data_IF_450495116312
#
_entry.id   IF_450495116312
#
_cell.length_a   1.000
_cell.length_b   1.000
_cell.length_c   1.000
_cell.angle_alpha   90.00
_cell.angle_beta   90.00
_cell.angle_gamma   90.00
#
_symmetry.space_group_name_H-M   'P 1'
#
loop_
_entity.id
_entity.type
_entity.pdbx_description
1 polymer ?
#
# COMPACT_ATOMS: atom_id res chain seq x y z
N UNK A 1 -14.45 -9.94 -29.13
CA UNK A 1 -14.16 -9.51 -27.84
C UNK A 1 -12.42 -10.55 -28.21
N UNK A 2 -11.23 -9.50 -27.81
CA UNK A 2 -10.21 -9.58 -27.80
C UNK A 2 -9.78 -10.35 -26.43
N UNK A 3 -9.55 -11.68 -26.86
CA UNK A 3 -9.17 -12.71 -25.40
C UNK A 3 -7.71 -12.59 -24.76
N UNK A 4 -7.79 -11.87 -23.33
CA UNK A 4 -6.50 -11.65 -22.84
C UNK A 4 -5.61 -13.20 -22.68
N UNK A 5 -4.52 -13.09 -22.14
CA UNK A 5 -3.56 -14.06 -21.66
C UNK A 5 -3.05 -13.82 -20.67
N UNK A 6 -2.93 -15.52 -19.75
CA UNK A 6 -2.46 -14.62 -18.44
C UNK A 6 -0.74 -14.11 -18.71
N UNK A 7 -0.37 -14.65 -20.05
CA UNK A 7 0.85 -14.38 -20.63
C UNK A 7 1.07 -12.97 -20.68
N UNK A 8 -0.01 -12.05 -21.56
CA UNK A 8 -0.18 -10.79 -21.88
C UNK A 8 0.12 -10.11 -20.20
N UNK A 9 -0.97 -10.43 -19.47
CA UNK A 9 -1.14 -10.19 -17.95
C UNK A 9 0.06 -9.77 -17.23
N UNK A 10 1.13 -10.93 -17.55
CA UNK A 10 2.51 -11.11 -16.73
C UNK A 10 3.40 -10.13 -17.44
N UNK A 11 3.59 -10.17 -19.07
CA UNK A 11 4.65 -8.87 -19.77
C UNK A 11 3.85 -7.35 -18.95
N UNK A 12 2.83 -7.23 -18.45
CA UNK A 12 2.36 -5.70 -17.36
C UNK A 12 2.87 -5.62 -16.78
N UNK A 13 3.70 -6.84 -15.93
CA UNK A 13 3.49 -6.48 -14.69
C UNK A 13 5.00 -5.56 -14.19
N UNK A 14 5.55 -4.43 -13.57
CA UNK A 14 6.53 -3.44 -13.29
C UNK A 14 7.52 -4.27 -13.44
N UNK A 15 8.17 -5.62 -12.36
CA UNK A 15 9.09 -5.74 -12.58
C UNK A 15 9.47 -6.81 -14.23
N UNK A 16 8.79 -6.54 -14.98
CA UNK A 16 8.86 -7.44 -16.26
C UNK A 16 9.43 -5.97 -17.25
N UNK A 17 8.52 -5.03 -17.26
CA UNK A 17 8.70 -3.84 -18.26
C UNK A 17 10.00 -2.91 -17.79
N UNK A 18 9.61 -2.90 -16.39
CA UNK A 18 10.64 -1.68 -15.78
C UNK A 18 12.35 -1.90 -16.14
N UNK A 19 12.76 -2.61 -16.36
CA UNK A 19 14.20 -3.23 -16.58
C UNK A 19 14.60 -2.38 -18.27
N UNK A 20 13.73 -3.11 -18.94
CA UNK A 20 13.28 -3.06 -20.64
C UNK A 20 13.35 -1.76 -20.70
N UNK A 21 12.46 -0.90 -20.05
CA UNK A 21 12.45 0.89 -20.26
C UNK A 21 12.65 1.79 -19.25
N UNK A 22 13.84 1.09 -18.58
CA UNK A 22 14.54 2.62 -17.42
C UNK A 22 14.97 3.47 -17.70
N UNK A 23 15.51 3.66 -19.11
CA UNK A 23 16.49 4.97 -19.52
C UNK A 23 14.98 5.76 -19.80
N UNK A 24 14.17 5.33 -19.71
CA UNK A 24 12.61 6.43 -20.35
C UNK A 24 11.49 6.09 -19.55
N UNK A 25 11.81 5.82 -18.26
CA UNK A 25 10.48 5.73 -16.92
C UNK A 25 10.76 6.02 -15.72
N UNK A 26 10.34 6.64 -15.10
CA UNK A 26 10.56 7.23 -13.54
C UNK A 26 11.66 6.26 -13.13
N UNK A 27 12.61 6.56 -12.26
CA UNK A 27 13.40 6.14 -11.17
C UNK A 27 12.92 5.50 -10.61
N UNK A 28 13.19 3.94 -10.63
CA UNK A 28 11.98 3.20 -9.54
C UNK A 28 13.12 2.08 -9.29
N UNK A 29 12.69 1.62 -7.81
CA UNK A 29 13.22 0.73 -6.81
C UNK A 29 12.26 -0.49 -6.57
N UNK A 30 12.46 -1.52 -6.50
CA UNK A 30 11.31 -2.97 -6.75
C UNK A 30 11.45 -3.84 -5.71
N UNK A 31 10.92 -4.15 -4.61
CA UNK A 31 10.91 -4.94 -3.74
C UNK A 31 10.42 -6.07 -3.90
N UNK A 32 10.38 -7.49 -3.54
CA UNK A 32 9.69 -8.34 -3.81
C UNK A 32 8.75 -8.78 -2.44
N UNK A 33 7.35 -8.39 -2.02
CA UNK A 33 6.75 -8.33 -1.05
C UNK A 33 6.73 -9.97 -0.17
N UNK A 34 6.90 -10.17 1.24
CA UNK A 34 6.54 -11.27 1.82
C UNK A 34 5.24 -11.42 2.00
N UNK A 35 4.88 -12.95 2.01
CA UNK A 35 3.64 -13.47 2.24
C UNK A 35 3.00 -12.63 3.55
N UNK A 36 3.32 -12.60 4.31
CA UNK A 36 2.99 -12.02 5.36
C UNK A 36 2.47 -10.75 5.26
N UNK A 37 2.84 -9.90 4.56
CA UNK A 37 3.10 -8.61 4.51
C UNK A 37 1.25 -8.74 3.61
N UNK A 38 1.49 -9.38 2.07
CA UNK A 38 0.43 -9.61 1.56
C UNK A 38 -0.98 -10.00 2.27
N UNK A 39 -0.79 -11.23 3.21
CA UNK A 39 -1.31 -11.57 4.02
C UNK A 39 -2.38 -10.27 4.79
N UNK A 40 -1.45 -9.82 5.32
CA UNK A 40 -1.93 -8.44 6.28
C UNK A 40 -2.47 -7.37 4.80
N UNK A 41 -2.35 -7.08 4.48
CA UNK A 41 -3.19 -6.39 3.11
C UNK A 41 -4.68 -6.63 2.77
N UNK A 42 -4.80 -8.36 2.74
CA UNK A 42 -6.30 -9.02 2.77
C UNK A 42 -6.85 -9.25 3.74
N UNK A 43 -5.93 -8.80 4.66
CA UNK A 43 -6.64 -9.23 6.42
C UNK A 43 -8.26 -8.31 6.60
N UNK A 44 -9.23 -8.73 6.15
CA UNK A 44 -10.56 -8.41 6.80
C UNK A 44 -11.42 -8.41 7.64
N UNK A 45 -10.80 -9.80 8.40
CA UNK A 45 -10.96 -10.38 9.39
C UNK A 45 -11.18 -9.48 10.83
N UNK A 46 -10.61 -8.31 10.99
CA UNK A 46 -10.31 -7.61 12.21
C UNK A 46 -9.96 -6.51 11.87
N UNK A 47 -9.83 -5.07 12.73
CA UNK A 47 -10.15 -4.21 12.79
C UNK A 47 -8.61 -2.95 11.51
N UNK A 48 -8.75 -2.14 11.45
CA UNK A 48 -7.98 -1.59 10.63
C UNK A 48 -6.53 -1.40 11.27
N UNK A 49 -5.70 -1.80 11.09
CA UNK A 49 -4.63 -1.68 11.94
C UNK A 49 -3.36 -1.53 11.59
N UNK A 50 -2.86 0.21 11.40
CA UNK A 50 -1.26 0.08 10.88
C UNK A 50 0.27 -0.76 11.59
N UNK A 51 1.21 -1.43 11.19
CA UNK A 51 2.13 -1.96 11.44
C UNK A 51 2.58 -1.06 11.76
N UNK A 52 3.04 -1.66 13.35
CA UNK A 52 4.17 -0.75 14.46
C UNK A 52 5.91 -0.44 13.87
N UNK A 53 5.82 0.72 13.52
CA UNK A 53 6.65 0.56 12.67
C UNK A 53 8.33 0.38 13.79
N UNK A 54 8.99 -0.10 13.50
CA UNK A 54 10.70 -0.18 14.40
C UNK A 54 11.15 1.24 14.50
N UNK A 55 10.63 2.52 13.84
CA UNK A 55 11.82 3.65 13.25
C UNK A 55 11.33 4.50 14.17
N UNK A 56 9.08 4.14 14.77
CA UNK A 56 8.85 4.98 15.57
C UNK A 56 8.18 5.89 14.45
N UNK A 57 7.76 5.63 13.26
CA UNK A 57 7.11 6.68 12.17
C UNK A 57 5.75 6.49 12.40
N UNK A 58 4.75 7.18 12.31
CA UNK A 58 3.12 7.55 11.52
C UNK A 58 2.88 7.93 10.17
N UNK A 59 1.98 6.92 9.92
CA UNK A 59 1.19 7.13 9.10
C UNK A 59 -0.04 8.44 9.29
N UNK A 60 -0.28 8.62 10.49
CA UNK A 60 -0.90 9.50 10.70
C UNK A 60 -0.46 10.73 11.80
N UNK A 61 -1.27 12.14 12.29
CA UNK A 61 -0.72 13.03 12.88
C UNK A 61 -0.89 12.06 14.30
N UNK A 62 0.05 12.70 14.85
CA UNK A 62 -0.34 12.50 16.60
C UNK A 62 -1.39 13.17 16.91
N UNK A 63 -2.63 12.26 17.84
CA UNK A 63 -3.84 13.48 17.78
C UNK A 63 -3.19 14.65 19.32
N UNK A 64 -3.27 16.11 18.80
CA UNK A 64 -2.90 16.71 20.21
C UNK A 64 -3.84 16.36 21.15
N UNK A 65 -3.60 15.56 22.25
CA UNK A 65 -4.16 15.87 23.31
C UNK A 65 -4.80 17.08 23.75
N UNK A 66 -6.12 17.80 23.18
CA UNK A 66 -6.78 19.00 23.81
C UNK A 66 -7.60 18.33 25.06
N UNK A 67 -7.41 18.94 26.45
CA UNK A 67 -7.94 18.37 27.30
C UNK A 67 -9.14 19.26 27.50
N UNK A 68 -9.44 19.73 26.84
CA UNK A 68 -10.86 20.86 26.45
C UNK A 68 -11.61 20.49 25.85
N UNK A 69 -11.66 19.62 25.04
CA UNK A 69 -12.70 18.33 23.96
C UNK A 69 -13.05 17.77 24.59
N UNK A 70 -12.96 16.85 25.98
CA UNK A 70 -13.61 15.83 27.05
C UNK A 70 -15.04 16.09 27.34
N UNK A 71 -15.95 17.24 27.10
CA UNK A 71 -16.90 17.30 28.02
C UNK A 71 -18.10 17.27 26.64
N UNK A 72 -18.04 16.99 25.17
CA UNK A 72 -19.04 17.03 24.45
C UNK A 72 -19.37 15.27 23.52
N UNK A 73 -18.37 14.83 24.17
CA UNK A 73 -18.55 13.14 24.06
C UNK A 73 -18.33 12.28 25.39
N UNK A 74 -19.46 13.00 26.06
CA UNK A 74 -19.68 11.62 27.19
C UNK A 74 -20.08 10.61 26.54
N UNK A 75 -19.73 9.56 26.03
CA UNK A 75 -20.03 7.98 26.03
C UNK A 75 -19.94 7.21 28.07
N UNK A 76 -20.98 7.15 28.08
CA UNK A 76 -21.69 6.86 29.05
C UNK A 76 -21.04 5.40 29.39
N UNK A 77 -19.60 5.18 30.14
CA UNK A 77 -19.06 3.73 30.61
C UNK A 77 -20.23 3.46 31.29
N UNK A 78 -21.06 2.27 30.88
CA UNK A 78 -21.63 1.81 31.29
C UNK A 78 -20.50 0.54 31.95
N UNK A 79 -20.47 0.59 33.33
CA UNK A 79 -19.69 -0.50 34.28
C UNK A 79 -20.24 -1.91 33.98
N UNK A 80 -20.47 -3.08 33.28
CA UNK A 80 -20.39 -4.56 33.36
C UNK A 80 -19.63 -5.42 32.24
N UNK A 81 -18.79 -5.92 33.20
CA UNK A 81 -18.14 -7.44 32.52
C UNK A 81 -17.14 -7.66 31.34
N UNK A 82 -16.54 -8.21 32.52
CA UNK A 82 -15.17 -8.25 31.20
C UNK A 82 -15.06 -9.17 30.32
N UNK A 83 -15.38 -9.00 29.02
CA UNK A 83 -14.68 -9.63 27.83
C UNK A 83 -13.53 -8.65 27.57
N UNK A 84 -12.60 -9.47 27.87
CA UNK A 84 -11.34 -8.98 27.14
C UNK A 84 -10.88 -9.25 25.72
N UNK A 85 -11.10 -7.79 25.09
CA UNK A 85 -11.19 -7.68 23.60
C UNK A 85 -9.74 -8.46 23.12
N UNK A 86 -9.93 -9.90 22.83
CA UNK A 86 -8.45 -10.58 22.17
C UNK A 86 -7.81 -9.57 20.93
N UNK A 87 -8.56 -8.63 20.30
CA UNK A 87 -7.78 -7.10 19.24
C UNK A 87 -6.15 -8.20 19.44
N UNK A 88 -5.99 -8.86 18.39
CA UNK A 88 -4.66 -9.19 18.01
C UNK A 88 -3.61 -7.90 17.85
N UNK A 89 -2.89 -8.24 18.32
CA UNK A 89 -1.56 -6.93 18.35
C UNK A 89 -1.12 -6.55 16.77
N UNK A 90 -1.25 -5.50 16.48
CA UNK A 90 -1.04 -4.95 14.96
C UNK A 90 0.27 -5.41 14.73
N UNK A 91 1.08 -6.05 13.38
CA UNK A 91 1.51 -6.77 12.50
C UNK A 91 3.07 -5.53 12.78
N UNK A 92 4.06 -5.99 12.70
CA UNK A 92 5.45 -5.77 11.98
C UNK A 92 6.35 -5.89 11.22
N UNK A 93 6.39 -5.51 10.53
CA UNK A 93 7.55 -5.98 9.31
C UNK A 93 9.10 -5.25 8.97
N UNK A 94 9.56 -5.56 10.19
CA UNK A 94 10.98 -4.51 10.12
C UNK A 94 11.96 -5.04 9.31
N UNK A 95 12.02 -5.75 8.43
CA UNK A 95 13.23 -6.17 7.16
C UNK A 95 12.33 -4.99 6.06
N UNK A 96 11.10 -5.17 5.87
CA UNK A 96 10.65 -5.01 4.73
C UNK A 96 10.74 -3.04 4.97
N UNK A 97 10.19 -2.81 6.19
CA UNK A 97 10.73 -1.13 6.64
C UNK A 97 11.34 -0.75 6.50
N UNK A 98 12.92 -1.47 7.12
CA UNK A 98 14.17 -0.81 6.36
C UNK A 98 14.84 -0.63 5.36
N UNK A 99 14.19 -1.92 4.24
CA UNK A 99 14.65 -1.88 3.33
C UNK A 99 13.85 -0.78 2.39
N UNK A 100 12.45 -0.60 2.25
CA UNK A 100 11.68 0.55 2.10
C UNK A 100 12.12 2.03 2.26
N UNK A 101 12.77 2.21 3.86
CA UNK A 101 13.49 3.86 3.98
C UNK A 101 14.47 3.84 3.10
N UNK A 102 15.70 3.01 3.31
CA UNK A 102 16.85 3.05 2.17
C UNK A 102 16.48 3.46 0.94
N UNK A 103 15.44 2.74 0.54
CA UNK A 103 14.83 2.49 -0.96
C UNK A 103 14.25 4.31 -1.62
N UNK A 104 13.81 5.35 -0.15
CA UNK A 104 12.52 6.58 -0.18
C UNK A 104 14.38 7.28 -0.21
N UNK A 105 15.02 6.95 0.20
CA UNK A 105 15.56 7.82 0.43
C UNK A 105 16.95 8.19 -0.45
N UNK A 106 16.95 7.00 -1.30
CA UNK A 106 18.07 7.00 -2.53
C UNK A 106 17.42 7.60 -3.90
N UNK A 107 15.67 7.44 -3.32
CA UNK A 107 14.54 8.19 -4.55
C UNK A 107 14.64 9.63 -4.20
N UNK A 108 15.33 10.07 -2.95
CA UNK A 108 15.05 11.79 -2.70
C UNK A 108 14.32 11.90 -1.50
N UNK A 109 13.81 11.10 -0.60
CA UNK A 109 13.15 11.42 0.33
C UNK A 109 11.37 11.29 0.40
N UNK A 110 10.81 10.73 -1.02
CA UNK A 110 9.21 10.95 -1.70
C UNK A 110 9.28 9.99 -2.76
N UNK A 111 8.24 9.36 -2.40
CA UNK A 111 7.79 8.09 -3.81
C UNK A 111 6.60 7.99 -3.88
N UNK A 112 6.39 7.03 -4.72
CA UNK A 112 4.80 7.01 -5.29
C UNK A 112 4.81 5.49 -5.68
N UNK A 113 4.31 4.87 -4.50
CA UNK A 113 3.85 3.36 -4.07
C UNK A 113 2.71 2.41 -5.50
N UNK A 114 3.70 1.52 -5.98
CA UNK A 114 2.28 0.48 -6.79
C UNK A 114 2.87 -0.66 -6.77
N UNK A 115 1.83 -1.81 -6.62
CA UNK A 115 2.02 -3.14 -6.61
C UNK A 115 2.63 -3.38 -8.59
N UNK A 116 2.25 -4.58 -8.83
CA UNK A 116 2.58 -4.86 -10.05
C UNK A 116 1.99 -4.56 -10.95
N UNK A 117 0.71 -4.50 -10.80
CA UNK A 117 0.35 -3.63 -12.39
C UNK A 117 -0.19 -2.31 -11.77
N UNK A 118 -1.03 -1.88 -10.58
CA UNK A 118 -2.04 -1.26 -10.17
C UNK A 118 -1.37 -0.27 -9.03
N UNK A 119 -1.72 1.04 -9.52
CA UNK A 119 -1.46 2.25 -8.51
C UNK A 119 -2.59 2.47 -7.46
N UNK A 120 -2.74 2.82 -6.04
CA UNK A 120 -3.52 2.52 -5.18
C UNK A 120 -4.39 3.85 -5.17
N UNK A 121 -4.67 4.66 -6.64
CA UNK A 121 -5.36 5.75 -6.35
C UNK A 121 -6.56 6.10 -6.10
N UNK A 122 -7.39 5.21 -5.74
CA UNK A 122 -8.67 5.19 -4.90
C UNK A 122 -8.14 5.03 -3.99
N UNK A 123 -7.98 4.87 -3.23
CA UNK A 123 -6.97 5.20 -1.33
C UNK A 123 -6.52 6.68 -1.18
N UNK A 124 -6.60 7.55 -2.31
CA UNK A 124 -5.89 8.76 -1.86
C UNK A 124 -6.57 9.49 -1.21
N UNK A 125 -7.50 9.32 -0.63
CA UNK A 125 -8.73 9.51 0.29
C UNK A 125 -8.09 9.55 1.86
N UNK A 126 -7.40 8.26 2.09
CA UNK A 126 -6.97 8.04 3.90
C UNK A 126 -5.72 8.59 4.02
N UNK A 127 -4.72 9.21 2.92
CA UNK A 127 -3.38 10.14 2.85
C UNK A 127 -3.94 11.40 3.78
N UNK A 128 -3.18 11.80 4.82
CA UNK A 128 -3.16 13.03 5.26
C UNK A 128 -3.05 14.57 4.28
N UNK A 129 -2.44 14.05 3.21
CA UNK A 129 -2.19 14.91 2.31
C UNK A 129 -3.00 14.92 0.91
N UNK A 130 -4.08 14.01 1.01
CA UNK A 130 -4.70 13.78 -0.21
C UNK A 130 -4.23 13.34 -1.34
N UNK A 131 -2.85 12.91 -1.19
CA UNK A 131 -1.93 12.81 -2.55
C UNK A 131 -1.91 11.10 -1.96
N UNK A 132 -0.99 10.68 -3.18
CA UNK A 132 0.01 9.10 -3.89
C UNK A 132 1.08 9.77 -3.22
N UNK A 133 1.35 10.18 -2.46
CA UNK A 133 3.08 10.86 -2.21
C UNK A 133 3.21 10.08 -1.10
N UNK A 134 3.88 9.48 -0.78
CA UNK A 134 5.34 8.43 0.78
C UNK A 134 6.27 9.02 0.83
N UNK A 135 6.41 9.17 1.88
CA UNK A 135 7.79 9.18 2.67
C UNK A 135 7.92 8.20 3.48
N UNK A 136 7.39 7.64 4.39
CA UNK A 136 7.51 6.19 5.24
C UNK A 136 6.64 5.05 5.05
N UNK A 137 7.45 4.24 5.49
CA UNK A 137 6.65 2.84 5.05
C UNK A 137 5.27 2.92 5.53
N UNK A 138 5.12 3.64 6.82
CA UNK A 138 3.87 3.52 7.81
C UNK A 138 2.93 3.90 6.57
N UNK A 139 2.26 4.91 5.79
CA UNK A 139 2.37 5.92 4.76
C UNK A 139 2.01 5.22 3.21
N UNK A 140 3.15 4.18 3.43
CA UNK A 140 2.69 3.15 2.38
C UNK A 140 1.80 1.82 2.90
N UNK A 141 1.90 1.21 4.17
CA UNK A 141 0.90 0.41 4.34
C UNK A 141 -0.67 0.86 4.47
N UNK A 142 -0.68 1.87 5.19
CA UNK A 142 -1.91 2.88 4.84
C UNK A 142 -2.62 3.31 3.43
N UNK A 143 -2.20 3.09 2.24
CA UNK A 143 -2.53 3.88 1.56
C UNK A 143 -3.06 1.92 0.46
N UNK A 144 -1.86 1.14 1.11
CA UNK A 144 -1.88 -0.10 0.19
C UNK A 144 -3.33 -1.11 0.84
N UNK A 145 -3.42 -0.96 2.53
CA UNK A 145 -4.67 -1.76 2.92
C UNK A 145 -5.75 -0.64 2.67
N UNK A 146 -5.80 0.34 2.17
CA UNK A 146 -7.09 1.17 2.27
C UNK A 146 -7.38 0.97 0.66
N UNK A 147 -7.15 0.12 -0.25
CA UNK A 147 -7.34 -0.15 -2.01
C UNK A 147 -7.66 -1.07 -2.53
N UNK A 148 -8.78 -1.41 -2.79
CA UNK A 148 -9.46 -1.90 -3.75
C UNK A 148 -8.73 -2.51 -4.83
N UNK A 149 -8.29 -1.21 -5.31
CA UNK A 149 -7.72 -1.77 -6.96
C UNK A 149 -6.55 -2.88 -6.59
N UNK A 150 -5.38 -2.72 -5.30
CA UNK A 150 -4.72 -3.54 -4.96
C UNK A 150 -5.14 -4.89 -4.11
N UNK A 151 -6.61 -4.56 -4.18
CA UNK A 151 -6.85 -6.36 -4.01
C UNK A 151 -6.91 -7.02 -4.98
N UNK A 152 -7.53 -5.78 -6.27
CA UNK A 152 -7.71 -6.65 -7.23
C UNK A 152 -6.45 -7.19 -7.97
N UNK A 153 -5.39 -6.52 -7.97
CA UNK A 153 -3.87 -7.15 -7.81
C UNK A 153 -3.77 -8.48 -7.03
N UNK A 154 -4.28 -8.36 -6.08
CA UNK A 154 -3.56 -9.38 -5.46
C UNK A 154 -4.82 -11.09 -5.36
N UNK A 155 -5.87 -10.89 -5.78
CA UNK A 155 -6.70 -11.69 -5.67
C UNK A 155 -7.04 -12.08 -7.15
N UNK A 156 -7.01 -11.00 -8.19
CA UNK A 156 -8.11 -11.77 -9.53
C UNK A 156 -7.53 -10.85 -10.45
N UNK A 157 -5.71 -11.09 -10.67
CA UNK A 157 -5.06 -10.54 -11.69
C UNK A 157 -5.24 -11.22 -12.87
N UNK A 158 -6.23 -12.37 -12.93
CA UNK A 158 -5.94 -13.10 -14.12
C UNK A 158 -7.56 -13.53 -14.25
N UNK A 159 -8.50 -12.82 -13.61
CA UNK A 159 -9.53 -13.50 -14.14
C UNK A 159 -10.30 -13.39 -15.08
N UNK A 160 -9.79 -12.50 -16.17
CA UNK A 160 -10.00 -12.13 -17.22
C UNK A 160 -9.67 -12.66 -18.30
N UNK A 161 -8.37 -13.65 -18.21
CA UNK A 161 -7.75 -14.97 -18.33
C UNK A 161 -8.14 -15.83 -19.08
N UNK A 162 -8.25 -16.49 -20.22
CA UNK A 162 -8.92 -17.37 -20.86
C UNK A 162 -7.79 -18.62 -20.39
N UNK A 163 -6.70 -18.50 -20.50
CA UNK A 163 -5.96 -19.76 -20.36
C UNK A 163 -5.15 -19.81 -18.55
N UNK A 164 -6.19 -19.21 -17.98
CA UNK A 164 -5.62 -19.06 -16.43
C UNK A 164 -6.01 -19.99 -15.63
N UNK A 165 -4.57 -20.20 -15.25
CA UNK A 165 -4.46 -21.78 -13.96
C UNK A 165 -4.77 -21.44 -12.89
N UNK A 166 -4.28 -20.37 -12.25
CA UNK A 166 -4.63 -19.32 -11.20
C UNK A 166 -5.38 -18.12 -10.93
N UNK A 167 -6.11 -18.00 -10.19
CA UNK A 167 -7.07 -16.36 -9.92
C UNK A 167 -5.74 -15.22 -9.90
N UNK A 168 -4.08 -15.58 -9.44
CA UNK A 168 -3.26 -14.22 -9.06
C UNK A 168 -1.43 -14.88 -9.61
N UNK A 169 -0.41 -14.36 -9.41
CA UNK A 169 1.18 -14.66 -9.40
C UNK A 169 1.06 -15.20 -7.83
N UNK A 170 2.38 -15.62 -7.56
CA UNK A 170 2.85 -16.39 -6.40
C UNK A 170 3.57 -15.42 -6.04
N UNK A 171 4.48 -14.69 -6.60
CA UNK A 171 5.08 -13.27 -6.12
C UNK A 171 4.49 -11.78 -6.62
N UNK A 172 4.54 -11.06 -5.20
CA UNK A 172 3.99 -9.37 -5.64
C UNK A 172 5.28 -8.45 -5.00
N UNK A 173 5.10 -7.40 -6.05
CA UNK A 173 6.36 -6.48 -5.55
C UNK A 173 5.93 -5.16 -5.45
N UNK A 174 6.52 -4.49 -4.33
CA UNK A 174 6.04 -3.22 -4.16
C UNK A 174 7.49 -2.18 -4.94
N UNK A 175 6.48 -1.58 -5.85
CA UNK A 175 7.48 -0.68 -6.88
C UNK A 175 7.71 1.13 -6.09
N UNK A 176 8.77 1.40 -5.95
CA UNK A 176 8.59 2.80 -5.15
C UNK A 176 9.43 3.35 -6.16
N UNK A 177 8.41 4.53 -6.49
CA UNK A 177 8.80 5.00 -8.10
C UNK A 177 8.75 6.81 -7.18
N UNK A 178 10.06 7.39 -7.38
CA UNK A 178 10.03 8.49 -7.40
C UNK A 178 9.23 9.69 -7.39
N UNK A 179 9.27 10.14 -6.71
CA UNK A 179 7.86 10.97 -6.46
C UNK A 179 8.39 12.19 -7.04
N UNK A 180 7.92 13.20 -8.09
CA UNK A 180 8.15 14.27 -8.99
C UNK A 180 6.74 15.49 -8.85
N UNK A 181 7.59 16.43 -7.70
CA UNK A 181 6.15 17.62 -8.00
C UNK A 181 5.73 17.98 -9.41
N UNK A 182 6.71 18.37 -9.67
CA UNK A 182 6.43 18.60 -11.20
C UNK A 182 5.77 18.20 -12.07
N UNK A 183 5.12 16.45 -11.86
CA UNK A 183 4.11 15.58 -12.41
C UNK A 183 2.54 16.38 -12.86
N UNK A 184 2.50 16.87 -14.02
CA UNK A 184 1.10 17.83 -14.22
C UNK A 184 0.16 16.53 -14.64
N UNK A 185 -0.96 16.57 -14.53
CA UNK A 185 -2.04 15.32 -14.62
C UNK A 185 -2.40 15.80 -15.97
N UNK A 186 -2.44 17.23 -16.42
CA UNK A 186 -2.78 17.70 -17.77
C UNK A 186 -1.58 17.25 -18.83
N UNK A 187 -0.67 16.62 -18.63
CA UNK A 187 0.27 16.16 -19.32
C UNK A 187 0.42 14.48 -19.60
N UNK A 188 -0.27 13.62 -18.66
CA UNK A 188 -0.37 12.85 -18.94
C UNK A 188 -1.38 12.54 -20.08
N UNK A 189 -1.09 11.13 -21.12
CA UNK A 189 -1.44 10.55 -22.07
C UNK A 189 -1.57 8.84 -22.06
N UNK A 190 -2.98 8.84 -22.33
CA UNK A 190 -3.07 6.90 -22.69
C UNK A 190 -3.86 6.09 -24.02
#
# INVERSE_FOLDING_TARGET
MQNMKEEDVNRCQIQEWYPNFKSVSVKTIIHQLPESFIQYLLDDSGPFLLPVSVLNEDALPNRIHNPIDEEDFQVSEGSDDDEADESSPPPSFPELELQVKESIESLGGSVFPKLNWSAPKDSAWISTSATLRCTTFSEIALLFRASDSLVHDLCHAYDSCQDKSSSRPHNFFLALRKWYPSLKPEMEFR
#
